data_IF_942468436920
#
_entry.id   IF_942468436920
#
_cell.length_a   1.000
_cell.length_b   1.000
_cell.length_c   1.000
_cell.angle_alpha   90.00
_cell.angle_beta   90.00
_cell.angle_gamma   90.00
#
_symmetry.space_group_name_H-M   'P 1'
#
loop_
_entity.id
_entity.type
_entity.pdbx_description
1 polymer ?
#
# COMPACT_ATOMS: atom_id res chain seq x y z
N UNK A 1 -9.28 -28.76 11.71
CA UNK A 1 -9.35 -27.59 10.72
C UNK A 1 -8.98 -28.29 9.88
N UNK A 2 -9.47 -27.99 8.38
CA UNK A 2 -9.79 -28.57 6.88
C UNK A 2 -8.08 -28.29 6.72
N UNK A 3 -7.52 -29.45 6.39
CA UNK A 3 -5.83 -28.81 6.17
C UNK A 3 -5.86 -28.44 4.48
N UNK A 4 -4.88 -27.78 4.00
CA UNK A 4 -4.98 -26.88 2.94
C UNK A 4 -5.43 -27.68 1.70
N UNK A 5 -5.37 -27.26 0.58
CA UNK A 5 -6.17 -28.07 -0.10
C UNK A 5 -4.83 -28.39 -1.39
N UNK A 6 -4.21 -27.68 -0.90
CA UNK A 6 -2.56 -27.72 -1.66
C UNK A 6 -1.65 -28.00 -0.98
N UNK A 7 -1.29 -29.19 -0.61
CA UNK A 7 0.20 -29.33 0.10
C UNK A 7 1.12 -29.39 -0.78
N UNK A 8 2.58 -29.24 -0.65
CA UNK A 8 3.71 -29.18 -1.51
C UNK A 8 3.72 -30.42 -1.39
N UNK A 9 4.47 -31.11 -2.52
CA UNK A 9 4.34 -31.84 -3.20
C UNK A 9 5.49 -33.51 -2.29
N UNK A 10 6.54 -32.31 -1.77
CA UNK A 10 7.47 -32.83 -0.60
C UNK A 10 7.49 -31.86 0.53
N UNK A 11 7.24 -32.48 1.71
CA UNK A 11 7.48 -31.70 2.91
C UNK A 11 9.15 -30.90 3.04
N UNK A 12 9.06 -29.71 3.77
CA UNK A 12 10.49 -28.99 3.91
C UNK A 12 11.23 -30.01 4.19
N UNK A 13 11.62 -30.98 4.85
CA UNK A 13 12.55 -31.69 5.16
C UNK A 13 13.08 -32.79 4.09
N UNK A 14 11.75 -33.08 3.01
CA UNK A 14 12.37 -33.71 1.83
C UNK A 14 12.41 -32.41 0.40
N UNK A 15 12.31 -31.14 0.26
CA UNK A 15 12.90 -30.59 -0.37
C UNK A 15 14.31 -30.45 -0.74
N UNK A 16 15.11 -31.06 -0.53
CA UNK A 16 16.39 -31.32 -1.34
C UNK A 16 16.36 -32.20 -1.81
N UNK A 17 15.45 -33.28 -2.06
CA UNK A 17 15.54 -34.20 -2.77
C UNK A 17 15.10 -33.38 -4.10
N UNK A 18 14.68 -32.02 -4.60
CA UNK A 18 14.18 -31.32 -5.77
C UNK A 18 15.23 -31.39 -6.66
N UNK A 19 16.96 -31.32 -5.32
CA UNK A 19 18.00 -30.68 -5.88
C UNK A 19 18.84 -32.12 -6.33
N UNK A 20 18.54 -33.09 -5.68
CA UNK A 20 19.56 -34.26 -5.75
C UNK A 20 18.84 -34.90 -7.32
N UNK A 21 17.76 -35.47 -7.18
CA UNK A 21 16.79 -35.99 -8.05
C UNK A 21 14.94 -35.51 -8.21
N UNK A 22 15.70 -34.25 -9.07
CA UNK A 22 14.52 -33.27 -9.73
C UNK A 22 12.99 -33.83 -10.08
N UNK A 23 13.27 -35.54 -11.19
CA UNK A 23 11.82 -35.89 -11.13
C UNK A 23 11.08 -36.93 -10.71
N UNK A 24 11.95 -37.23 -9.49
CA UNK A 24 12.24 -37.92 -8.54
C UNK A 24 10.62 -37.80 -7.24
N UNK A 25 10.28 -36.72 -6.70
CA UNK A 25 9.02 -36.48 -6.27
C UNK A 25 7.83 -36.77 -7.14
N UNK A 26 7.88 -36.91 -7.84
CA UNK A 26 6.81 -36.34 -9.33
C UNK A 26 6.20 -37.59 -9.89
N UNK A 27 7.59 -38.84 -9.53
CA UNK A 27 7.03 -40.07 -9.89
C UNK A 27 6.98 -41.12 -8.45
N UNK A 28 7.10 -40.72 -7.36
CA UNK A 28 6.64 -41.41 -6.15
C UNK A 28 5.24 -41.27 -5.82
N UNK A 29 4.72 -40.28 -6.32
CA UNK A 29 3.29 -39.90 -6.47
C UNK A 29 2.67 -41.39 -6.38
N UNK A 30 2.87 -42.04 -7.70
CA UNK A 30 2.73 -43.10 -7.96
C UNK A 30 2.23 -44.47 -7.11
N UNK A 31 3.35 -43.75 -6.15
CA UNK A 31 3.31 -45.32 -5.34
C UNK A 31 3.11 -44.61 -3.48
N UNK A 32 2.50 -45.76 -3.14
CA UNK A 32 2.08 -45.66 -2.24
C UNK A 32 3.24 -45.31 -0.71
N UNK A 33 2.58 -44.75 -0.26
CA UNK A 33 3.51 -44.16 1.17
C UNK A 33 3.26 -44.71 2.52
N UNK A 34 4.34 -45.96 2.98
CA UNK A 34 4.30 -46.49 3.76
C UNK A 34 4.21 -45.79 4.74
N UNK A 35 3.74 -45.65 5.92
CA UNK A 35 3.75 -45.36 6.92
C UNK A 35 4.44 -46.00 8.09
N UNK A 36 5.69 -45.47 8.24
CA UNK A 36 6.81 -46.35 9.46
C UNK A 36 6.44 -45.54 10.71
N UNK A 37 6.71 -47.20 11.33
CA UNK A 37 6.62 -46.50 12.95
C UNK A 37 7.44 -45.34 13.04
N UNK A 38 8.70 -44.99 12.84
CA UNK A 38 9.35 -43.58 13.34
C UNK A 38 8.80 -42.27 12.43
N UNK A 39 7.72 -42.37 11.19
CA UNK A 39 6.95 -41.32 10.49
C UNK A 39 5.81 -41.33 11.54
N UNK A 40 5.47 -42.14 12.50
CA UNK A 40 4.24 -42.08 13.01
C UNK A 40 4.52 -41.53 14.68
N UNK A 41 5.67 -42.18 14.89
CA UNK A 41 6.34 -41.24 16.26
C UNK A 41 6.70 -40.13 16.30
N UNK A 42 7.53 -39.41 14.99
CA UNK A 42 7.77 -37.98 14.29
C UNK A 42 6.19 -37.13 14.48
N UNK A 43 5.43 -37.61 14.13
CA UNK A 43 4.08 -36.93 13.96
C UNK A 43 3.86 -36.61 15.17
N UNK A 44 3.87 -37.69 16.58
CA UNK A 44 3.16 -37.70 17.56
C UNK A 44 3.81 -37.24 18.55
N UNK A 45 5.57 -36.46 17.90
CA UNK A 45 6.69 -35.56 18.42
C UNK A 45 6.20 -34.16 18.44
N UNK A 46 5.85 -33.69 16.80
CA UNK A 46 5.44 -32.77 16.79
C UNK A 46 4.06 -32.03 17.46
N UNK A 47 3.13 -33.26 17.14
CA UNK A 47 1.73 -32.92 18.03
C UNK A 47 1.80 -32.57 19.25
N UNK A 48 3.09 -33.11 19.86
CA UNK A 48 3.29 -32.81 21.49
C UNK A 48 3.93 -31.58 21.35
N UNK A 49 4.61 -31.46 20.75
CA UNK A 49 5.74 -30.13 21.02
C UNK A 49 4.43 -28.57 20.40
N UNK A 50 3.96 -28.42 19.79
CA UNK A 50 2.89 -28.28 19.06
C UNK A 50 1.93 -27.77 20.35
N UNK A 51 1.41 -28.30 21.26
CA UNK A 51 0.57 -28.58 22.27
C UNK A 51 1.22 -27.57 23.39
N UNK A 52 2.69 -28.04 23.41
CA UNK A 52 2.91 -27.74 24.35
C UNK A 52 3.72 -26.08 24.61
N UNK A 53 3.56 -25.50 23.11
CA UNK A 53 4.58 -24.10 22.39
C UNK A 53 2.34 -23.55 22.60
N UNK A 54 1.79 -23.72 22.34
CA UNK A 54 0.18 -23.44 22.16
C UNK A 54 -0.08 -23.35 23.48
N UNK A 55 -0.22 -24.19 24.70
CA UNK A 55 -0.14 -23.82 25.84
C UNK A 55 0.13 -22.74 26.47
N UNK A 56 1.56 -22.38 26.69
CA UNK A 56 2.08 -21.35 26.65
C UNK A 56 2.31 -20.20 26.63
N UNK A 57 1.63 -20.11 25.03
CA UNK A 57 1.05 -18.76 24.57
C UNK A 57 -0.23 -18.54 24.98
N UNK A 58 -1.09 -19.08 25.51
CA UNK A 58 -2.55 -19.12 26.73
C UNK A 58 -3.55 -19.83 25.17
N UNK A 59 -3.33 -20.36 24.18
CA UNK A 59 -4.26 -20.71 23.34
C UNK A 59 -4.44 -22.24 24.19
N UNK A 60 -6.49 -22.29 23.38
CA UNK A 60 -6.87 -23.22 23.57
C UNK A 60 -6.41 -24.21 22.29
N UNK A 61 -5.54 -25.87 22.59
CA UNK A 61 -5.20 -26.87 22.05
C UNK A 61 -5.37 -27.70 22.56
N UNK A 62 -6.24 -28.84 21.78
CA UNK A 62 -6.18 -30.24 22.03
C UNK A 62 -5.02 -30.73 22.61
N UNK A 63 -4.73 -31.67 23.39
CA UNK A 63 -3.93 -32.66 24.08
C UNK A 63 -4.13 -34.09 23.09
N UNK A 64 -3.09 -34.16 21.65
CA UNK A 64 -3.46 -35.81 21.70
C UNK A 64 -2.53 -36.53 22.47
N UNK A 65 -2.84 -37.65 23.00
CA UNK A 65 -2.31 -38.95 23.95
C UNK A 65 -1.92 -39.87 22.30
N UNK A 66 -1.17 -40.16 22.47
CA UNK A 66 -0.06 -41.09 20.94
C UNK A 66 0.15 -42.40 22.35
N UNK A 67 0.24 -43.86 21.60
CA UNK A 67 0.90 -44.40 22.15
C UNK A 67 2.59 -45.06 21.82
N UNK A 68 3.07 -43.63 21.51
CA UNK A 68 4.20 -43.28 21.34
C UNK A 68 4.82 -42.23 22.69
N UNK A 69 4.05 -41.75 23.49
CA UNK A 69 4.46 -40.77 24.17
C UNK A 69 5.22 -41.69 25.06
N UNK A 70 6.95 -40.67 25.57
CA UNK A 70 7.55 -41.55 26.11
C UNK A 70 8.51 -40.43 27.23
N UNK A 71 9.27 -40.60 28.16
CA UNK A 71 9.88 -39.62 28.85
C UNK A 71 10.82 -38.81 27.72
N UNK A 72 11.43 -39.84 27.14
CA UNK A 72 12.33 -39.62 26.24
C UNK A 72 11.83 -38.32 25.27
N UNK A 73 10.47 -38.36 24.59
CA UNK A 73 10.03 -37.92 24.19
C UNK A 73 9.28 -36.49 24.52
N UNK A 74 8.76 -36.42 26.33
CA UNK A 74 8.59 -35.46 27.00
C UNK A 74 9.83 -34.46 26.72
N UNK A 75 11.12 -35.04 26.93
CA UNK A 75 12.76 -34.39 27.05
C UNK A 75 12.65 -33.61 25.95
N UNK A 76 12.66 -34.09 24.61
CA UNK A 76 13.36 -33.76 23.36
C UNK A 76 12.13 -32.33 22.88
N UNK A 77 10.83 -32.59 22.92
CA UNK A 77 9.82 -31.55 23.32
C UNK A 77 9.76 -30.76 23.90
N UNK A 78 10.54 -31.07 25.44
CA UNK A 78 10.59 -29.70 25.83
C UNK A 78 11.77 -29.17 25.33
N UNK A 79 12.67 -29.27 25.16
CA UNK A 79 13.97 -28.73 24.70
C UNK A 79 13.50 -27.79 23.39
N UNK A 80 12.25 -28.33 22.61
CA UNK A 80 12.57 -28.04 21.08
C UNK A 80 11.15 -26.66 21.76
N UNK A 81 10.22 -26.97 22.48
CA UNK A 81 9.12 -25.81 23.33
C UNK A 81 10.21 -24.74 23.79
N UNK A 82 11.20 -25.01 24.18
CA UNK A 82 12.48 -23.92 25.23
C UNK A 82 12.78 -23.43 24.04
N UNK A 83 13.75 -23.86 22.98
CA UNK A 83 13.77 -22.78 22.06
C UNK A 83 12.74 -22.51 21.20
N UNK A 84 11.44 -22.97 21.07
CA UNK A 84 10.85 -22.01 20.06
C UNK A 84 9.91 -20.68 21.14
N UNK A 85 9.85 -21.25 22.09
CA UNK A 85 10.04 -19.75 23.34
C UNK A 85 10.92 -18.46 23.30
N UNK A 86 12.24 -19.46 23.01
CA UNK A 86 13.52 -18.25 23.20
C UNK A 86 13.79 -17.48 21.84
N UNK A 87 13.03 -18.05 20.52
CA UNK A 87 13.39 -17.18 19.08
C UNK A 87 11.92 -16.48 19.30
N UNK A 88 10.85 -16.51 19.61
CA UNK A 88 9.33 -16.20 19.82
C UNK A 88 9.83 -14.83 20.65
N UNK A 89 10.39 -15.13 21.18
CA UNK A 89 11.06 -13.63 22.41
C UNK A 89 12.17 -12.86 21.49
N UNK A 90 12.57 -13.40 21.23
CA UNK A 90 13.99 -12.67 20.18
C UNK A 90 13.21 -11.99 18.99
N UNK A 91 12.36 -12.62 18.40
CA UNK A 91 11.53 -12.18 17.21
C UNK A 91 11.31 -10.56 17.48
N UNK A 92 10.07 -10.79 18.97
CA UNK A 92 8.88 -9.73 19.50
C UNK A 92 10.59 -8.61 20.33
N UNK A 93 11.60 -8.70 20.32
CA UNK A 93 12.14 -7.73 20.99
C UNK A 93 13.12 -7.01 20.09
N UNK A 94 12.79 -7.48 18.36
CA UNK A 94 12.98 -6.80 17.15
C UNK A 94 12.35 -5.52 16.71
N UNK A 95 12.85 -4.88 18.24
CA UNK A 95 11.67 -3.20 17.77
C UNK A 95 12.32 -2.35 16.89
N UNK A 96 13.70 -2.98 16.12
CA UNK A 96 14.06 -1.79 15.00
C UNK A 96 13.47 -2.10 14.24
N UNK A 97 12.50 -2.65 13.74
CA UNK A 97 11.15 -3.17 12.57
C UNK A 97 10.51 -2.19 12.49
N UNK A 98 10.09 -1.97 13.92
CA UNK A 98 8.64 -0.70 14.16
C UNK A 98 9.41 0.74 13.83
N UNK A 99 10.61 0.95 14.16
CA UNK A 99 11.61 2.42 13.69
C UNK A 99 10.96 2.50 12.48
N UNK A 100 11.62 1.51 11.44
CA UNK A 100 11.90 1.40 10.23
C UNK A 100 10.68 1.57 9.82
N UNK A 101 9.40 0.83 9.80
CA UNK A 101 8.38 0.90 9.38
C UNK A 101 7.37 2.50 9.91
N UNK A 102 7.61 2.60 11.09
CA UNK A 102 7.56 4.17 11.28
C UNK A 102 8.66 5.19 10.18
N UNK A 103 9.38 5.31 9.85
CA UNK A 103 10.37 5.93 9.57
C UNK A 103 9.57 6.03 7.97
N UNK A 104 9.30 4.69 7.16
CA UNK A 104 8.97 4.41 6.11
C UNK A 104 7.80 5.63 6.07
N UNK A 105 6.60 5.25 6.91
CA UNK A 105 5.46 5.83 6.83
C UNK A 105 5.61 7.45 7.53
N UNK A 106 6.01 7.83 7.67
CA UNK A 106 6.67 9.25 8.09
C UNK A 106 7.32 10.22 6.81
N UNK A 107 7.99 9.57 6.21
CA UNK A 107 8.44 9.69 4.77
C UNK A 107 7.00 9.92 3.47
N UNK A 108 6.23 8.41 3.53
CA UNK A 108 5.40 8.70 3.13
C UNK A 108 4.71 10.29 2.88
N UNK A 109 4.34 10.11 3.95
CA UNK A 109 3.17 11.56 4.57
C UNK A 109 4.30 12.57 4.20
N UNK A 110 5.17 13.03 4.39
CA UNK A 110 5.94 14.30 3.57
C UNK A 110 5.84 13.77 2.21
N UNK A 111 5.85 12.73 1.82
CA UNK A 111 6.01 12.64 0.27
C UNK A 111 4.75 13.19 0.03
N UNK A 112 3.45 13.23 0.12
CA UNK A 112 2.10 13.44 0.09
C UNK A 112 2.26 15.03 -0.14
N UNK A 113 2.46 15.54 0.97
CA UNK A 113 2.39 16.77 1.19
C UNK A 113 3.35 17.81 0.66
N UNK A 114 4.36 17.24 0.28
CA UNK A 114 5.06 18.01 -1.31
C UNK A 114 4.26 17.92 -2.35
N UNK A 115 3.81 16.64 -2.79
CA UNK A 115 3.48 16.36 -4.02
C UNK A 115 2.12 17.56 -4.28
N UNK A 116 1.17 17.18 -3.06
CA UNK A 116 0.03 18.60 -3.06
C UNK A 116 0.40 19.82 -3.27
N UNK A 117 1.78 20.48 -2.59
CA UNK A 117 2.20 21.61 -3.12
C UNK A 117 3.04 22.05 -4.09
N UNK A 118 3.08 20.69 -4.86
CA UNK A 118 3.57 20.48 -6.56
C UNK A 118 2.43 20.93 -7.21
N UNK A 119 1.56 20.27 -7.16
CA UNK A 119 0.17 20.60 -7.99
C UNK A 119 -0.32 21.72 -8.06
N UNK A 120 -0.14 22.47 -6.48
CA UNK A 120 -1.11 23.68 -6.23
C UNK A 120 0.13 24.98 -6.70
N UNK A 121 1.18 24.49 -6.90
CA UNK A 121 2.20 25.26 -7.13
C UNK A 121 1.82 25.19 -9.05
N UNK A 122 1.75 24.29 -9.99
CA UNK A 122 2.12 23.91 -11.22
C UNK A 122 0.72 24.78 -11.65
N UNK A 123 -0.49 24.94 -10.54
CA UNK A 123 -2.04 25.16 -11.19
C UNK A 123 -1.79 26.79 -10.98
N UNK A 124 -1.02 27.30 -10.46
CA UNK A 124 -0.51 28.77 -10.31
C UNK A 124 0.14 28.75 -11.37
N UNK A 125 1.34 28.21 -11.89
CA UNK A 125 1.92 28.51 -12.99
C UNK A 125 1.31 28.44 -14.46
N UNK A 126 0.35 27.56 -13.92
CA UNK A 126 -0.42 27.33 -15.68
C UNK A 126 -1.27 28.72 -16.00
N UNK A 127 -2.03 28.93 -14.73
CA UNK A 127 -2.60 30.41 -15.01
C UNK A 127 -2.20 31.40 -15.08
N UNK A 128 -0.80 31.62 -13.98
CA UNK A 128 0.01 33.08 -14.25
C UNK A 128 0.35 33.21 -16.04
N UNK A 129 0.58 31.91 -16.44
CA UNK A 129 0.63 31.64 -18.39
C UNK A 129 -0.49 31.64 -19.18
N UNK A 130 -1.37 31.16 -18.73
CA UNK A 130 -3.08 31.64 -19.55
C UNK A 130 -3.28 33.04 -19.21
N UNK A 131 -3.08 34.00 -18.12
CA UNK A 131 -2.72 35.66 -17.88
C UNK A 131 -1.64 36.53 -18.77
N UNK A 132 -0.19 35.90 -18.67
CA UNK A 132 0.29 36.75 -19.28
C UNK A 132 -0.17 36.13 -21.15
N UNK A 133 -0.49 35.26 -21.36
CA UNK A 133 -1.24 35.01 -22.79
C UNK A 133 -1.94 36.20 -23.30
N UNK A 134 -3.08 36.13 -22.34
CA UNK A 134 -4.04 37.42 -22.37
C UNK A 134 -3.48 38.70 -22.66
N UNK A 135 -2.48 38.76 -22.12
CA UNK A 135 -1.70 40.15 -21.68
C UNK A 135 -0.51 40.72 -23.29
N UNK A 136 -0.51 39.40 -23.45
CA UNK A 136 0.14 39.57 -24.49
C UNK A 136 -0.58 39.67 -26.07
N UNK A 137 -1.38 39.05 -26.31
CA UNK A 137 -2.74 39.13 -26.95
C UNK A 137 -3.19 40.82 -27.42
N UNK A 138 -3.35 41.49 -25.84
CA UNK A 138 -3.54 42.56 -25.92
C UNK A 138 -2.87 43.70 -26.05
N UNK A 139 -1.35 43.48 -25.94
CA UNK A 139 -0.47 44.40 -25.47
C UNK A 139 0.06 45.17 -26.67
N UNK A 140 -0.61 44.99 -28.36
CA UNK A 140 -0.60 46.41 -28.70
C UNK A 140 -2.12 46.58 -28.83
N UNK A 141 -2.48 47.82 -27.61
CA UNK A 141 -3.60 48.04 -27.69
C UNK A 141 -4.90 48.33 -28.87
N UNK A 142 -5.80 48.37 -28.72
CA UNK A 142 -6.77 47.72 -30.17
C UNK A 142 -6.82 49.16 -31.38
N UNK A 143 -5.99 48.82 -32.29
CA UNK A 143 -5.91 49.59 -33.38
C UNK A 143 -6.73 49.36 -34.39
N UNK A 144 -7.58 48.62 -34.32
CA UNK A 144 -8.97 48.41 -34.93
C UNK A 144 -10.20 48.68 -34.31
N UNK A 145 -11.02 49.00 -34.35
CA UNK A 145 -12.26 49.32 -34.46
C UNK A 145 -13.02 47.28 -33.77
N UNK A 146 -13.48 46.61 -32.98
CA UNK A 146 -13.58 45.46 -32.37
C UNK A 146 -15.31 45.50 -32.02
N UNK A 147 -15.79 45.66 -32.98
CA UNK A 147 -17.58 45.75 -32.94
C UNK A 147 -18.10 44.46 -31.73
N UNK A 148 -17.07 43.68 -31.61
CA UNK A 148 -17.57 42.28 -30.95
C UNK A 148 -17.58 42.88 -29.87
N UNK A 149 -16.25 42.93 -29.10
CA UNK A 149 -16.04 43.58 -28.06
C UNK A 149 -16.33 44.76 -27.09
N UNK A 150 -17.00 45.17 -28.48
CA UNK A 150 -18.08 47.10 -27.79
C UNK A 150 -19.49 46.20 -27.02
N UNK A 151 -19.58 45.29 -28.21
CA UNK A 151 -21.07 44.66 -27.67
C UNK A 151 -21.10 44.05 -26.72
N UNK A 152 -19.94 43.22 -25.56
CA UNK A 152 -19.12 42.36 -24.76
C UNK A 152 -19.28 43.43 -23.98
N UNK A 153 -19.43 44.93 -23.68
CA UNK A 153 -18.17 45.65 -23.03
C UNK A 153 -19.56 46.63 -22.99
N UNK A 154 -20.42 47.16 -23.35
CA UNK A 154 -21.41 47.80 -22.96
C UNK A 154 -22.57 47.71 -23.16
N UNK A 155 -23.27 48.51 -22.28
CA UNK A 155 -24.28 47.68 -21.71
C UNK A 155 -24.93 49.40 -22.35
N UNK A 156 -25.25 50.42 -22.16
CA UNK A 156 -25.74 51.56 -23.36
C UNK A 156 -24.79 53.07 -23.32
N UNK A 157 -25.54 53.39 -24.47
CA UNK A 157 -24.98 54.40 -24.86
C UNK A 157 -26.12 55.67 -24.34
N UNK A 158 -25.59 56.86 -23.95
CA UNK A 158 -26.70 57.90 -23.84
C UNK A 158 -25.86 58.98 -24.31
N UNK A 159 -26.82 59.88 -25.13
CA UNK A 159 -26.44 60.92 -26.33
C UNK A 159 -27.14 62.31 -26.06
N UNK A 160 -25.92 63.27 -25.41
CA UNK A 160 -26.41 64.60 -25.01
C UNK A 160 -26.37 65.76 -26.06
N UNK A 161 -26.43 66.73 -25.98
CA UNK A 161 -25.90 67.75 -26.96
C UNK A 161 -24.44 68.52 -26.67
N UNK A 162 -23.85 67.95 -25.60
CA UNK A 162 -22.16 68.51 -25.58
C UNK A 162 -21.28 67.44 -25.19
N UNK A 163 -21.65 66.35 -24.91
CA UNK A 163 -21.19 64.64 -24.53
C UNK A 163 -21.74 63.69 -24.83
N UNK A 164 -21.62 62.53 -24.68
CA UNK A 164 -21.79 60.86 -24.84
C UNK A 164 -21.53 60.45 -23.85
N UNK A 165 -22.51 59.88 -23.10
CA UNK A 165 -22.16 58.69 -21.86
C UNK A 165 -22.25 57.12 -22.34
N UNK A 166 -21.15 56.61 -21.94
CA UNK A 166 -20.88 55.09 -22.27
C UNK A 166 -21.15 54.04 -20.83
N UNK A 167 -21.87 53.63 -20.41
CA UNK A 167 -22.15 52.40 -19.14
C UNK A 167 -22.11 51.40 -19.99
N UNK A 168 -20.93 50.66 -19.09
CA UNK A 168 -19.82 49.39 -19.23
C UNK A 168 -21.08 48.31 -18.09
N UNK A 169 -21.29 47.31 -18.67
CA UNK A 169 -21.89 46.40 -18.12
C UNK A 169 -21.64 45.34 -16.64
N UNK A 170 -20.18 46.18 -15.93
CA UNK A 170 -19.95 46.34 -14.43
C UNK A 170 -19.96 47.58 -13.90
N UNK A 171 -20.95 48.37 -14.38
CA UNK A 171 -21.75 49.30 -14.17
C UNK A 171 -20.70 51.00 -14.24
N UNK A 172 -19.33 50.63 -14.52
CA UNK A 172 -18.58 51.54 -15.13
C UNK A 172 -19.19 53.00 -15.49
N UNK A 173 -19.10 54.19 -16.13
CA UNK A 173 -19.89 55.17 -16.68
C UNK A 173 -18.59 55.91 -17.32
N UNK A 174 -18.19 55.88 -18.32
CA UNK A 174 -17.87 57.05 -19.22
C UNK A 174 -17.84 58.06 -20.12
N UNK A 175 -17.76 59.19 -19.78
CA UNK A 175 -18.01 60.34 -20.48
C UNK A 175 -16.74 61.30 -21.38
N UNK A 176 -17.22 61.24 -22.54
CA UNK A 176 -16.36 61.73 -23.73
C UNK A 176 -17.23 62.97 -24.10
N UNK A 177 -16.35 64.28 -24.17
CA UNK A 177 -16.73 65.07 -24.58
C UNK A 177 -17.22 64.89 -26.10
N UNK A 178 -17.97 65.99 -26.66
CA UNK A 178 -17.93 66.23 -28.40
C UNK A 178 -17.65 67.55 -28.24
#
# INVERSE_FOLDING_TARGET
>A
MSSPINHALLSASSAHRWLSAPPLPRLEQFFPHPTYNAAAEGTAAHALGEYKVHRALGHSFKHSTSNYQSNEMESYTDDYYSYVLEQFKAANQHQDCDDLTQQIMDLRKQKEKVQSQETEHQVKLYNLDEINQLVDLHKYGLVDFDEQLVRRLIEKITIFQRYLEFTLKDGEVIRVNM
#
